data_IF_255940197580
#
_entry.id   IF_255940197580
#
_cell.length_a   1.000
_cell.length_b   1.000
_cell.length_c   1.000
_cell.angle_alpha   90.00
_cell.angle_beta   90.00
_cell.angle_gamma   90.00
#
_symmetry.space_group_name_H-M   'P 1'
#
loop_
_entity.id
_entity.type
_entity.pdbx_description
1 polymer ?
#
# COMPACT_ATOMS: atom_id res chain seq x y z
N UNK A 1 -12.12 10.27 50.02
CA UNK A 1 -11.50 9.67 48.87
C UNK A 1 -10.18 9.85 49.13
N UNK A 2 -9.24 9.14 49.79
CA UNK A 2 -7.73 8.71 50.13
C UNK A 2 -6.98 8.67 48.48
N UNK A 3 -6.37 9.72 48.23
CA UNK A 3 -4.74 9.43 47.45
C UNK A 3 -4.65 8.21 47.51
N UNK A 4 -4.17 7.13 46.72
CA UNK A 4 -3.25 5.90 46.38
C UNK A 4 -1.75 6.86 46.44
N UNK A 5 -0.93 6.22 47.19
CA UNK A 5 0.53 6.54 46.93
C UNK A 5 1.24 6.01 46.09
N UNK A 6 2.48 6.37 45.69
CA UNK A 6 3.33 5.94 44.39
C UNK A 6 4.01 4.58 44.39
N UNK A 7 3.62 3.54 43.75
CA UNK A 7 3.71 2.35 43.96
C UNK A 7 5.66 2.00 43.74
N UNK A 8 5.79 2.21 45.21
CA UNK A 8 7.87 1.60 45.34
C UNK A 8 7.89 0.53 44.53
N UNK A 9 8.70 0.11 43.46
CA UNK A 9 9.77 -0.51 43.31
C UNK A 9 10.44 -1.71 44.42
N UNK A 10 9.97 -2.56 44.48
CA UNK A 10 10.67 -3.34 45.57
C UNK A 10 12.24 -3.84 44.94
N UNK A 11 12.45 -4.34 44.00
CA UNK A 11 13.50 -5.07 43.27
C UNK A 11 14.11 -4.18 42.14
N UNK A 12 15.45 -4.31 42.45
CA UNK A 12 15.91 -3.59 41.38
C UNK A 12 16.50 -4.50 40.34
N UNK A 13 16.49 -3.53 39.26
CA UNK A 13 16.29 -4.22 38.12
C UNK A 13 18.21 -4.62 37.73
N UNK A 14 18.07 -5.65 37.49
CA UNK A 14 19.62 -6.61 37.75
C UNK A 14 19.75 -6.93 36.11
N UNK A 15 20.96 -5.65 35.71
CA UNK A 15 21.28 -5.77 34.60
C UNK A 15 22.39 -6.79 34.35
N UNK A 16 21.58 -8.20 33.40
CA UNK A 16 23.40 -9.18 33.22
C UNK A 16 24.05 -8.07 32.24
N UNK A 17 25.08 -8.44 32.55
CA UNK A 17 25.97 -7.94 31.36
C UNK A 17 26.17 -8.62 30.35
N UNK A 18 25.88 -7.89 28.65
CA UNK A 18 25.97 -8.60 27.59
C UNK A 18 27.38 -8.89 27.57
N UNK A 19 27.37 -10.34 27.50
CA UNK A 19 28.80 -11.38 27.67
C UNK A 19 29.33 -11.32 25.75
N UNK A 20 29.47 -10.41 25.25
CA UNK A 20 30.24 -11.00 23.70
C UNK A 20 30.88 -12.22 23.80
N UNK A 21 30.07 -13.41 23.44
CA UNK A 21 30.66 -14.39 23.17
C UNK A 21 31.08 -14.98 21.54
N UNK A 22 31.60 -13.97 20.67
CA UNK A 22 32.21 -14.23 19.73
C UNK A 22 32.77 -12.85 19.20
N UNK A 23 34.79 -13.54 19.54
CA UNK A 23 35.21 -12.75 18.84
C UNK A 23 35.03 -12.78 17.43
N UNK A 24 34.92 -11.66 16.68
CA UNK A 24 34.87 -11.16 15.07
C UNK A 24 36.42 -11.26 14.49
N UNK A 25 36.01 -12.56 14.02
CA UNK A 25 37.71 -13.11 13.55
C UNK A 25 37.93 -12.24 12.10
N UNK A 26 38.79 -10.87 12.22
CA UNK A 26 38.75 -10.45 10.97
C UNK A 26 39.12 -11.40 9.89
N UNK A 27 38.33 -12.02 8.97
CA UNK A 27 38.03 -12.82 7.78
C UNK A 27 39.86 -12.35 6.94
N UNK A 28 40.84 -13.10 7.35
CA UNK A 28 41.96 -12.99 6.25
C UNK A 28 41.81 -12.62 4.99
N UNK A 29 42.10 -11.62 4.12
CA UNK A 29 42.41 -11.28 2.47
C UNK A 29 41.40 -12.12 1.99
N UNK A 30 40.38 -11.96 1.44
CA UNK A 30 39.65 -13.00 0.15
C UNK A 30 40.53 -13.08 -0.94
N UNK A 31 40.86 -13.98 -0.96
CA UNK A 31 42.03 -14.44 -2.38
C UNK A 31 40.72 -14.22 -2.86
N UNK A 32 41.26 -13.36 -4.20
CA UNK A 32 40.68 -13.38 -5.60
C UNK A 32 40.93 -14.81 -6.58
N UNK A 33 40.00 -16.22 -6.11
CA UNK A 33 39.99 -16.85 -7.10
C UNK A 33 39.14 -16.88 -8.17
N UNK A 34 39.89 -16.88 -9.09
CA UNK A 34 39.49 -17.06 -10.08
C UNK A 34 38.68 -16.15 -10.83
N UNK A 35 39.37 -15.37 -12.24
CA UNK A 35 38.57 -14.61 -12.95
C UNK A 35 37.11 -15.13 -13.58
N UNK A 36 35.82 -15.09 -12.77
CA UNK A 36 35.01 -15.35 -13.68
C UNK A 36 34.72 -15.17 -15.19
N UNK A 37 35.10 -16.43 -15.84
CA UNK A 37 34.81 -16.36 -16.87
C UNK A 37 33.42 -15.99 -17.74
N UNK A 38 33.38 -14.95 -18.37
CA UNK A 38 31.99 -14.46 -18.57
C UNK A 38 31.77 -15.59 -20.17
N UNK A 39 30.91 -16.93 -19.65
CA UNK A 39 30.89 -17.34 -20.65
C UNK A 39 29.79 -17.80 -21.10
N UNK A 40 29.21 -16.44 -21.41
CA UNK A 40 27.73 -16.34 -22.19
C UNK A 40 27.48 -14.63 -21.94
N UNK A 41 27.26 -14.17 -23.22
CA UNK A 41 26.41 -13.01 -23.61
C UNK A 41 25.38 -12.86 -23.23
N UNK A 42 24.93 -12.26 -21.81
CA UNK A 42 23.48 -12.10 -21.66
C UNK A 42 22.61 -11.85 -22.99
N UNK A 43 21.89 -12.42 -23.43
CA UNK A 43 20.93 -12.20 -24.55
C UNK A 43 20.68 -10.80 -24.30
N UNK A 44 20.43 -10.24 -24.98
CA UNK A 44 20.15 -8.91 -24.76
C UNK A 44 18.61 -9.33 -24.57
N UNK A 45 18.45 -8.33 -23.26
CA UNK A 45 17.46 -8.71 -23.27
C UNK A 45 16.47 -7.78 -23.88
N UNK A 46 15.18 -8.33 -24.94
CA UNK A 46 14.28 -7.93 -25.92
C UNK A 46 13.85 -6.61 -25.04
N UNK A 47 14.63 -5.44 -24.87
CA UNK A 47 14.07 -4.23 -24.22
C UNK A 47 12.63 -3.82 -24.84
N UNK A 48 11.35 -4.94 -24.46
CA UNK A 48 10.56 -4.43 -24.89
C UNK A 48 10.30 -3.04 -24.89
N UNK A 49 9.79 -2.11 -25.75
CA UNK A 49 9.76 -0.67 -25.87
C UNK A 49 9.47 -0.19 -24.48
N UNK A 50 9.98 0.47 -23.26
CA UNK A 50 9.48 1.09 -22.50
C UNK A 50 8.58 2.20 -23.06
N UNK A 51 7.53 2.19 -23.55
CA UNK A 51 6.32 2.96 -23.74
C UNK A 51 6.88 4.22 -22.83
N UNK A 52 6.93 5.04 -23.50
CA UNK A 52 7.81 6.23 -22.95
C UNK A 52 6.33 7.09 -22.14
N UNK A 53 6.10 6.71 -20.98
CA UNK A 53 4.69 7.52 -20.30
C UNK A 53 5.01 8.90 -20.31
N UNK A 54 5.47 9.53 -21.43
CA UNK A 54 5.30 10.92 -21.76
C UNK A 54 4.06 11.32 -22.63
N UNK A 55 3.82 10.36 -23.25
CA UNK A 55 2.39 10.37 -23.95
C UNK A 55 0.95 9.70 -23.54
N UNK A 56 1.10 8.94 -22.24
CA UNK A 56 -0.12 8.41 -21.59
C UNK A 56 -0.88 9.61 -21.07
N UNK A 57 -2.32 10.03 -21.46
CA UNK A 57 -2.73 11.28 -20.51
C UNK A 57 -3.03 10.23 -19.10
N UNK A 58 -2.84 11.71 -18.20
CA UNK A 58 -3.09 11.11 -16.66
C UNK A 58 -4.34 10.79 -16.63
N UNK A 59 -5.30 9.71 -17.43
CA UNK A 59 -6.25 8.92 -17.42
C UNK A 59 -7.31 10.77 -17.62
N UNK A 60 -8.39 10.09 -17.68
CA UNK A 60 -9.47 11.74 -17.62
C UNK A 60 -8.87 12.80 -16.62
N UNK A 61 -8.27 12.97 -15.95
CA UNK A 61 -7.68 13.88 -14.95
C UNK A 61 -8.09 13.85 -13.60
N UNK A 62 -7.55 14.50 -12.89
CA UNK A 62 -7.76 14.39 -11.36
C UNK A 62 -8.76 14.63 -11.12
N UNK A 63 -9.22 16.32 -11.16
CA UNK A 63 -10.72 17.12 -10.74
C UNK A 63 -11.83 16.25 -11.43
N UNK A 64 -11.47 15.68 -12.86
CA UNK A 64 -12.80 14.56 -13.37
C UNK A 64 -12.83 13.83 -12.72
N UNK A 65 -11.66 12.67 -12.04
CA UNK A 65 -12.10 11.20 -11.78
C UNK A 65 -12.77 11.36 -10.35
N UNK A 66 -11.71 12.76 -9.52
CA UNK A 66 -12.31 13.08 -8.33
C UNK A 66 -14.07 13.44 -8.25
N UNK A 67 -14.73 14.07 -9.18
CA UNK A 67 -15.73 14.49 -9.07
C UNK A 67 -16.68 13.45 -9.51
N UNK A 68 -16.57 12.63 -10.59
CA UNK A 68 -17.01 11.12 -10.92
C UNK A 68 -17.25 10.19 -9.47
N UNK A 69 -15.77 10.15 -9.14
CA UNK A 69 -16.31 9.23 -7.69
C UNK A 69 -17.30 9.80 -6.36
N UNK A 70 -16.75 11.17 -6.14
CA UNK A 70 -17.88 11.83 -5.25
C UNK A 70 -19.49 12.04 -5.46
N UNK A 71 -19.52 11.97 -6.99
CA UNK A 71 -21.00 11.57 -7.40
C UNK A 71 -21.43 10.22 -7.15
N UNK A 72 -20.49 8.94 -7.57
CA UNK A 72 -21.15 7.90 -6.80
C UNK A 72 -21.04 7.58 -5.39
N UNK A 73 -20.33 7.72 -4.74
CA UNK A 73 -20.41 7.84 -2.88
C UNK A 73 -21.36 8.75 -2.76
N UNK A 74 -21.72 9.83 -3.12
CA UNK A 74 -21.97 11.22 -2.53
C UNK A 74 -21.45 11.56 -1.38
N UNK A 75 -19.82 11.05 -1.08
CA UNK A 75 -19.24 11.94 -0.24
C UNK A 75 -19.40 10.87 0.79
N UNK A 76 -19.65 9.88 0.62
CA UNK A 76 -19.86 9.08 1.57
C UNK A 76 -18.50 7.82 1.29
N UNK A 77 -18.02 7.13 2.73
CA UNK A 77 -17.25 5.99 2.69
C UNK A 77 -17.86 4.98 1.85
N UNK A 78 -16.83 4.77 0.70
CA UNK A 78 -17.83 3.16 0.13
C UNK A 78 -16.82 1.91 0.38
N UNK A 79 -15.89 2.03 1.15
CA UNK A 79 -15.22 0.69 1.65
C UNK A 79 -16.16 0.62 3.43
N UNK A 80 -16.09 0.99 4.36
CA UNK A 80 -17.31 1.38 5.12
C UNK A 80 -15.98 -0.15 6.57
N UNK A 81 -15.33 -0.21 6.39
CA UNK A 81 -14.69 -1.14 7.39
C UNK A 81 -15.16 -1.00 8.99
N UNK A 82 -15.80 -2.38 9.41
CA UNK A 82 -16.42 -2.65 10.89
C UNK A 82 -15.37 -1.81 11.59
N UNK A 83 -15.62 -0.87 12.72
CA UNK A 83 -14.50 -0.57 13.83
C UNK A 83 -13.89 0.90 13.29
N UNK A 84 -13.74 1.17 11.81
CA UNK A 84 -12.39 1.94 11.57
C UNK A 84 -13.23 3.32 10.96
N UNK A 85 -14.17 2.55 10.15
CA UNK A 85 -15.10 3.87 9.18
C UNK A 85 -15.66 4.62 10.00
N UNK A 86 -15.20 6.03 9.69
CA UNK A 86 -16.01 7.52 10.10
C UNK A 86 -17.26 8.06 9.46
N UNK A 87 -17.35 6.81 8.29
CA UNK A 87 -18.41 6.68 7.71
C UNK A 87 -18.65 7.93 6.64
N UNK A 88 -18.27 9.38 6.64
CA UNK A 88 -17.99 10.03 5.62
C UNK A 88 -16.50 10.28 4.74
N UNK A 89 -16.18 10.42 3.45
CA UNK A 89 -15.28 10.13 2.65
C UNK A 89 -14.58 11.67 3.17
N UNK A 90 -13.19 11.18 3.09
CA UNK A 90 -12.20 12.42 3.39
C UNK A 90 -11.02 12.74 2.41
N UNK A 91 -11.22 11.61 1.50
CA UNK A 91 -9.77 11.30 1.06
C UNK A 91 -10.41 10.19 -0.27
N UNK A 92 -9.36 10.62 -1.37
CA UNK A 92 -9.18 9.99 -2.40
C UNK A 92 -8.43 8.38 -2.54
N UNK A 93 -8.51 7.43 -2.71
CA UNK A 93 -8.25 6.10 -2.48
C UNK A 93 -7.93 5.16 -3.64
N UNK A 94 -6.67 5.61 -4.50
CA UNK A 94 -6.80 4.70 -5.47
C UNK A 94 -6.70 3.35 -4.96
N UNK A 95 -7.26 2.69 -6.39
CA UNK A 95 -7.03 1.00 -5.92
C UNK A 95 -5.59 0.36 -6.39
N UNK A 96 -5.20 0.84 -7.74
CA UNK A 96 -3.94 0.61 -8.55
C UNK A 96 -3.34 2.29 -8.07
N UNK A 97 -2.27 2.04 -7.52
CA UNK A 97 -1.38 3.21 -6.60
C UNK A 97 -0.69 3.56 -7.78
N UNK A 98 -0.64 5.12 -7.66
CA UNK A 98 0.21 5.87 -8.74
C UNK A 98 1.58 5.52 -9.30
N UNK A 99 2.63 4.49 -8.29
CA UNK A 99 3.73 4.25 -8.00
C UNK A 99 3.41 3.03 -8.99
N UNK A 100 2.57 2.45 -9.20
CA UNK A 100 2.41 1.30 -10.01
C UNK A 100 2.13 1.45 -11.40
N UNK A 101 2.03 2.74 -11.87
CA UNK A 101 0.93 2.81 -13.43
C UNK A 101 -0.87 3.01 -12.89
N UNK A 102 -1.02 3.27 -11.79
CA UNK A 102 -2.16 3.98 -11.69
C UNK A 102 -2.35 5.36 -11.96
N UNK A 103 -3.53 5.62 -12.78
CA UNK A 103 -3.98 6.81 -13.43
C UNK A 103 -5.40 7.24 -12.67
N UNK A 104 -5.41 8.70 -13.37
CA UNK A 104 -6.71 9.27 -12.35
C UNK A 104 -7.79 8.93 -13.64
N UNK A 105 -8.58 8.17 -12.80
CA UNK A 105 -9.77 6.96 -12.91
C UNK A 105 -10.68 6.90 -12.58
N UNK A 106 -11.64 6.92 -12.30
CA UNK A 106 -13.13 7.03 -11.75
C UNK A 106 -13.33 5.37 -11.14
N UNK A 107 -12.86 4.54 -12.45
CA UNK A 107 -12.41 2.96 -11.79
C UNK A 107 -11.47 2.63 -11.19
N UNK A 108 -10.38 3.67 -10.96
CA UNK A 108 -8.87 3.25 -10.21
C UNK A 108 -9.52 4.08 -9.06
N UNK A 109 -10.48 4.77 -8.60
CA UNK A 109 -10.61 5.56 -7.50
C UNK A 109 -11.77 4.82 -6.18
N UNK A 110 -11.79 5.18 -5.22
CA UNK A 110 -12.81 4.70 -4.00
C UNK A 110 -12.91 6.07 -3.07
N UNK A 111 -13.85 6.78 -2.88
CA UNK A 111 -14.19 7.36 -1.77
C UNK A 111 -13.82 6.94 -0.03
N UNK A 112 -12.57 7.09 0.24
CA UNK A 112 -12.77 6.75 1.53
C UNK A 112 -12.60 7.03 2.70
N UNK A 113 -12.68 7.14 4.10
CA UNK A 113 -12.65 7.70 5.21
C UNK A 113 -11.17 7.98 5.75
N UNK A 114 -10.68 8.67 6.36
CA UNK A 114 -9.19 8.84 7.04
C UNK A 114 -8.50 9.56 6.27
N UNK A 115 -7.19 8.78 6.64
CA UNK A 115 -5.59 8.90 5.43
C UNK A 115 -5.31 8.12 5.90
N UNK A 116 -3.74 7.82 4.59
CA UNK A 116 -2.98 6.82 4.64
C UNK A 116 -2.67 5.63 6.11
N UNK A 117 -2.79 6.59 6.91
CA UNK A 117 -2.64 5.97 7.99
C UNK A 117 -3.93 5.74 9.56
N UNK A 118 -5.41 5.94 9.05
CA UNK A 118 -6.43 6.23 9.91
C UNK A 118 -7.60 5.96 9.06
N UNK A 119 -8.70 5.53 9.67
CA UNK A 119 -10.02 5.01 9.03
C UNK A 119 -9.61 3.62 7.66
N UNK A 120 -10.60 4.24 6.70
CA UNK A 120 -10.86 2.64 6.08
C UNK A 120 -9.23 2.71 5.33
N UNK A 121 -9.12 4.09 4.63
CA UNK A 121 -8.05 4.07 3.82
C UNK A 121 -6.62 3.90 4.50
N UNK A 122 -6.21 4.04 6.12
CA UNK A 122 -4.91 3.40 6.02
C UNK A 122 -5.57 2.24 6.82
N UNK A 123 -6.70 1.36 7.16
CA UNK A 123 -6.66 -0.02 7.10
C UNK A 123 -6.44 -0.61 6.16
N UNK A 124 -6.56 -0.21 4.88
CA UNK A 124 -6.17 -0.91 3.52
C UNK A 124 -4.69 -0.96 3.10
N UNK A 125 -3.73 0.03 3.93
CA UNK A 125 -2.60 -0.34 3.90
C UNK A 125 -1.72 -1.15 4.96
N UNK A 126 -2.76 -1.07 6.07
CA UNK A 126 -2.09 -2.30 7.29
C UNK A 126 -2.82 -3.20 6.50
N UNK A 127 -3.74 -3.90 5.89
CA UNK A 127 -4.17 -5.20 5.67
C UNK A 127 -4.34 -5.32 3.95
N UNK A 128 -2.88 -4.99 3.09
CA UNK A 128 -3.27 -5.08 2.11
C UNK A 128 -3.48 -6.52 1.18
N UNK A 129 -3.59 -7.73 2.08
CA UNK A 129 -4.17 -9.03 1.45
C UNK A 129 -5.37 -8.59 1.38
N UNK A 130 -6.61 -8.25 2.69
CA UNK A 130 -7.83 -8.00 2.44
C UNK A 130 -8.37 -7.34 1.92
N UNK A 131 -7.40 -6.27 1.71
CA UNK A 131 -8.02 -4.91 0.91
C UNK A 131 -8.12 -5.47 -0.76
N UNK A 132 -6.99 -6.24 -1.08
CA UNK A 132 -7.33 -6.88 -2.36
C UNK A 132 -8.38 -7.90 -2.75
N UNK A 133 -8.79 -8.76 -1.91
CA UNK A 133 -9.55 -9.64 -1.95
C UNK A 133 -11.04 -8.89 -1.93
N UNK A 134 -11.34 -7.84 -1.45
CA UNK A 134 -12.25 -6.97 -1.84
C UNK A 134 -12.00 -5.99 -3.25
N UNK A 135 -11.24 -6.14 -3.66
CA UNK A 135 -10.63 -4.84 -4.91
C UNK A 135 -10.53 -3.98 -4.82
N UNK A 136 -10.20 -3.44 -3.56
CA UNK A 136 -9.98 -2.30 -2.88
C UNK A 136 -8.26 -1.61 -2.80
N UNK A 137 -7.45 -2.39 -3.26
CA UNK A 137 -6.36 -2.55 -3.72
C UNK A 137 -5.67 -3.64 -4.74
N UNK A 138 -5.20 -3.06 -5.95
CA UNK A 138 -4.79 -4.07 -7.01
C UNK A 138 -3.10 -4.09 -7.12
N UNK A 139 -3.05 -4.99 -7.82
CA UNK A 139 -1.38 -5.31 -7.92
C UNK A 139 -1.73 -4.36 -9.47
N UNK A 140 0.27 -4.34 -9.83
CA UNK A 140 0.43 -3.41 -10.97
C UNK A 140 0.19 -3.83 -12.11
N UNK A 141 -0.27 -5.50 -12.30
CA UNK A 141 -0.46 -5.68 -13.27
C UNK A 141 -2.00 -5.66 -13.85
N UNK A 142 -2.74 -5.70 -13.44
CA UNK A 142 -4.27 -5.29 -12.86
C UNK A 142 -4.29 -3.74 -13.76
N UNK A 143 -6.27 -4.25 -14.49
CA UNK A 143 -6.71 -2.88 -14.61
C UNK A 143 -7.82 -3.22 -14.12
N UNK A 144 -8.01 -1.52 -13.53
CA UNK A 144 -9.28 -1.11 -12.35
C UNK A 144 -10.45 -1.45 -13.19
N UNK A 145 -10.98 -1.30 -14.23
CA UNK A 145 -12.26 -1.16 -14.67
C UNK A 145 -12.27 -3.28 -14.80
N UNK A 146 -11.44 -3.77 -15.06
CA UNK A 146 -11.45 -5.64 -15.08
C UNK A 146 -11.66 -6.14 -13.88
N UNK A 147 -11.37 -5.47 -12.16
CA UNK A 147 -11.43 -6.13 -11.24
C UNK A 147 -12.66 -5.93 -10.17
N UNK A 148 -13.89 -6.09 -10.04
CA UNK A 148 -14.97 -5.92 -9.29
C UNK A 148 -14.61 -5.75 -8.00
N UNK A 149 -15.13 -4.43 -7.13
CA UNK A 149 -14.93 -3.82 -6.01
C UNK A 149 -16.34 -4.12 -5.05
N UNK A 150 -16.22 -5.06 -3.57
CA UNK A 150 -17.16 -5.40 -2.88
C UNK A 150 -17.58 -3.66 -1.77
N UNK A 151 -18.37 -3.01 -1.84
CA UNK A 151 -19.17 -2.05 -1.59
C UNK A 151 -19.33 -1.56 0.08
N UNK A 152 -19.64 -1.36 0.77
CA UNK A 152 -19.93 -1.48 1.99
C UNK A 152 -21.26 -1.69 2.19
N UNK A 153 -22.33 -2.01 1.48
CA UNK A 153 -23.65 -2.16 1.51
C UNK A 153 -23.48 -3.98 0.68
N UNK A 154 -22.33 -4.73 0.61
CA UNK A 154 -22.38 -5.99 0.26
C UNK A 154 -22.77 -6.02 -1.26
N UNK A 155 -22.64 -5.19 -2.09
CA UNK A 155 -22.09 -5.00 -3.45
C UNK A 155 -21.22 -5.43 -3.85
N UNK A 156 -20.97 -6.02 -4.89
CA UNK A 156 -19.83 -6.03 -5.89
C UNK A 156 -19.91 -5.77 -7.44
N UNK A 157 -19.19 -4.58 -7.41
CA UNK A 157 -19.74 -4.32 -8.29
C UNK A 157 -18.06 -3.55 -9.71
N UNK A 158 -18.82 -3.54 -10.75
CA UNK A 158 -17.41 -3.04 -11.68
C UNK A 158 -17.65 -1.78 -11.90
N UNK A 159 -16.00 -0.77 -11.61
CA UNK A 159 -16.38 0.41 -11.82
C UNK A 159 -15.92 0.65 -13.51
N UNK A 160 -16.73 1.81 -13.95
CA UNK A 160 -16.19 2.31 -14.81
C UNK A 160 -15.74 3.63 -14.93
N UNK A 161 -15.24 4.31 -15.98
CA UNK A 161 -14.93 5.85 -16.13
C UNK A 161 -15.85 6.76 -16.72
N UNK A 162 -17.09 6.20 -17.00
CA UNK A 162 -18.08 7.03 -17.92
C UNK A 162 -18.95 7.88 -16.77
#
# INVERSE_FOLDING_TARGET
>A
MKRGGPLARTTPLQRTPLVRHTELHRGGPLARSGALARSTPLAARRTTPRLVVADMPDGIGEDVAKDRVARRSKGWCEMRVPGFCRRRATNWCHRKAHGQGGLWQASNGLDGCGSGTTGCHGWCHSNPAAARERGWMLLSTEDPADVSVSLWDGRTVWLNDA
#
